data_IF_319573948640
#
_entry.id   IF_319573948640
#
_cell.length_a   1.000
_cell.length_b   1.000
_cell.length_c   1.000
_cell.angle_alpha   90.00
_cell.angle_beta   90.00
_cell.angle_gamma   90.00
#
_symmetry.space_group_name_H-M   'P 1'
#
loop_
_entity.id
_entity.type
_entity.pdbx_description
1 polymer ?
#
# COMPACT_ATOMS: atom_id res chain seq x y z
N UNK A 1 10.14 -0.40 14.69
CA UNK A 1 10.51 -0.76 13.56
C UNK A 1 9.46 -0.93 12.64
N UNK A 2 8.13 -1.80 12.71
CA UNK A 2 7.24 -1.65 12.22
C UNK A 2 6.29 -0.43 11.39
N UNK A 3 6.36 0.79 12.23
CA UNK A 3 6.13 1.85 11.32
C UNK A 3 7.15 2.72 10.42
N UNK A 4 8.47 2.04 10.92
CA UNK A 4 9.53 2.75 9.83
C UNK A 4 9.16 1.78 8.71
N UNK A 5 8.96 0.77 8.40
CA UNK A 5 8.48 -0.33 7.19
C UNK A 5 7.73 0.21 6.41
N UNK A 6 6.14 0.77 7.55
CA UNK A 6 5.00 0.70 6.59
C UNK A 6 4.69 1.67 6.47
N UNK A 7 5.65 2.89 6.63
CA UNK A 7 5.40 4.31 5.89
C UNK A 7 5.51 4.27 4.80
N UNK A 8 7.08 4.02 4.23
CA UNK A 8 7.53 4.28 2.70
C UNK A 8 6.84 2.51 2.21
N UNK A 9 6.26 1.87 2.46
CA UNK A 9 5.12 0.87 1.76
C UNK A 9 4.35 1.54 1.37
N UNK A 10 3.32 2.24 2.61
CA UNK A 10 1.93 2.87 2.47
C UNK A 10 2.25 4.12 1.27
N UNK A 11 3.82 4.55 1.19
CA UNK A 11 3.72 6.08 0.28
C UNK A 11 3.76 5.47 -1.30
N UNK A 12 4.63 4.29 -1.37
CA UNK A 12 4.30 3.68 -2.50
C UNK A 12 3.22 3.33 -2.88
N UNK A 13 2.03 2.40 -2.40
CA UNK A 13 0.95 2.56 -2.85
C UNK A 13 0.10 3.68 -3.26
N UNK A 14 -0.15 4.83 -2.38
CA UNK A 14 -0.50 6.30 -2.82
C UNK A 14 0.20 7.03 -4.47
N UNK A 15 1.80 6.76 -4.15
CA UNK A 15 2.64 6.62 -5.28
C UNK A 15 1.87 5.92 -6.79
N UNK A 16 1.67 5.13 -6.63
CA UNK A 16 1.22 4.01 -7.24
C UNK A 16 -0.46 4.84 -7.94
N UNK A 17 -1.01 4.65 -6.80
CA UNK A 17 -2.70 5.30 -7.05
C UNK A 17 -2.56 6.89 -7.64
N UNK A 18 -1.51 7.34 -7.23
CA UNK A 18 -1.76 9.04 -7.82
C UNK A 18 -1.15 8.87 -9.73
N UNK A 19 -0.42 8.27 -9.68
CA UNK A 19 -0.63 7.43 -11.30
C UNK A 19 -1.81 7.16 -12.27
N UNK A 20 -2.58 6.55 -11.35
CA UNK A 20 -3.66 5.94 -12.13
C UNK A 20 -4.86 7.09 -12.49
N UNK A 21 -4.87 8.40 -11.98
CA UNK A 21 -5.66 9.58 -12.80
C UNK A 21 -5.10 9.97 -13.78
N UNK A 22 -3.77 9.86 -13.99
CA UNK A 22 -3.32 10.65 -15.52
C UNK A 22 -3.67 9.00 -16.80
N UNK A 23 -3.18 7.75 -15.93
CA UNK A 23 -2.59 6.88 -16.82
C UNK A 23 -4.33 5.87 -17.44
N UNK A 24 -5.42 5.97 -16.57
CA UNK A 24 -6.38 4.92 -16.84
C UNK A 24 -7.70 5.88 -16.85
N UNK A 25 -8.88 5.29 -17.47
CA UNK A 25 -10.04 6.11 -18.04
C UNK A 25 -10.96 4.68 -16.93
N UNK A 26 -10.70 3.69 -16.68
CA UNK A 26 -11.43 2.71 -16.20
C UNK A 26 -11.34 3.00 -14.76
N UNK A 27 -13.52 3.12 -14.48
CA UNK A 27 -14.19 3.75 -13.54
C UNK A 27 -13.55 2.60 -12.15
N UNK A 28 -13.39 2.05 -12.28
CA UNK A 28 -13.09 0.66 -10.92
C UNK A 28 -11.79 0.97 -10.47
N UNK A 29 -10.77 1.03 -11.46
CA UNK A 29 -9.33 1.04 -11.21
C UNK A 29 -9.30 2.54 -10.52
N UNK A 30 -9.81 3.70 -10.79
CA UNK A 30 -9.79 5.08 -10.24
C UNK A 30 -10.47 5.26 -8.72
N UNK A 31 -11.37 4.41 -9.03
CA UNK A 31 -12.17 4.43 -7.68
C UNK A 31 -11.45 3.46 -6.39
N UNK A 32 -11.06 2.24 -7.22
CA UNK A 32 -9.96 1.85 -6.10
C UNK A 32 -9.07 2.36 -5.97
N UNK A 33 -7.69 3.08 -6.75
CA UNK A 33 -7.22 4.08 -6.62
C UNK A 33 -7.31 5.45 -5.05
N UNK A 34 -8.57 5.68 -5.60
CA UNK A 34 -9.31 6.49 -4.68
C UNK A 34 -8.89 6.14 -3.04
N UNK A 35 -9.45 5.15 -2.92
CA UNK A 35 -10.22 4.21 -2.22
C UNK A 35 -8.57 3.61 -1.23
N UNK A 36 -7.54 3.66 -2.13
CA UNK A 36 -6.39 2.79 -1.51
C UNK A 36 -6.13 4.20 -0.78
N UNK A 37 -5.66 5.41 -1.53
CA UNK A 37 -5.71 6.68 -0.76
C UNK A 37 -5.83 7.00 0.39
N UNK A 38 -7.23 7.12 0.09
CA UNK A 38 -8.45 7.45 1.41
C UNK A 38 -8.28 7.10 2.92
N UNK A 39 -7.52 5.54 2.60
CA UNK A 39 -7.34 4.78 4.09
C UNK A 39 -5.73 4.80 4.21
N UNK A 40 -4.62 5.05 3.14
CA UNK A 40 -3.15 4.92 3.57
C UNK A 40 -2.88 6.15 3.81
N UNK A 41 -3.24 7.18 3.62
CA UNK A 41 -2.92 8.56 4.23
C UNK A 41 -2.75 8.42 5.64
N UNK A 42 -4.29 8.48 6.39
CA UNK A 42 -4.62 8.22 7.55
C UNK A 42 -3.60 7.51 8.41
N UNK A 43 -3.48 6.45 7.60
CA UNK A 43 -2.30 5.53 8.58
C UNK A 43 -0.84 6.15 8.96
N UNK A 44 -0.47 6.27 7.46
CA UNK A 44 0.60 7.08 7.64
C UNK A 44 0.62 8.19 8.72
N UNK A 45 -0.15 8.71 8.78
CA UNK A 45 -0.07 10.33 10.09
C UNK A 45 -0.23 9.44 11.22
N UNK A 46 -0.62 8.36 11.30
CA UNK A 46 -0.84 7.52 12.76
C UNK A 46 0.20 7.10 13.38
N UNK A 47 1.00 6.72 11.92
CA UNK A 47 2.16 5.83 12.37
C UNK A 47 3.31 7.17 12.36
N UNK A 48 3.49 8.05 12.03
CA UNK A 48 4.31 9.28 11.79
C UNK A 48 4.24 9.81 12.63
N UNK A 49 3.25 10.03 13.77
CA UNK A 49 2.81 10.49 15.20
C UNK A 49 3.35 9.79 16.18
N UNK A 50 3.02 8.71 15.43
CA UNK A 50 3.72 6.92 16.72
C UNK A 50 5.35 7.64 16.61
N UNK A 51 6.39 8.01 15.59
CA UNK A 51 7.49 7.81 15.47
C UNK A 51 8.07 9.15 16.75
N UNK A 52 7.62 10.27 16.27
CA UNK A 52 7.28 11.64 16.89
C UNK A 52 7.32 11.28 18.20
N UNK A 53 6.93 10.69 18.51
CA UNK A 53 6.19 10.56 19.93
C UNK A 53 7.46 9.69 20.78
N UNK A 54 7.84 8.64 20.21
CA UNK A 54 8.51 7.67 20.44
C UNK A 54 9.72 8.93 19.97
N UNK A 55 10.34 9.93 19.77
CA UNK A 55 11.64 10.48 19.36
C UNK A 55 12.58 9.34 18.18
N UNK A 56 11.88 8.41 17.58
CA UNK A 56 12.56 7.74 16.51
C UNK A 56 12.52 8.45 15.17
N UNK A 57 13.37 7.76 14.65
CA UNK A 57 13.81 8.32 12.89
C UNK A 57 12.99 8.20 12.14
N UNK A 58 11.97 8.27 11.28
CA UNK A 58 10.97 8.15 10.27
C UNK A 58 12.03 7.10 9.33
N UNK A 59 13.09 7.09 8.87
CA UNK A 59 14.14 6.52 8.11
C UNK A 59 14.75 5.70 8.99
N UNK A 60 14.79 4.23 7.73
CA UNK A 60 15.39 3.72 9.23
C UNK A 60 17.22 3.33 8.59
N UNK A 61 17.19 4.41 7.79
CA UNK A 61 18.95 4.40 7.51
C UNK A 61 19.37 3.79 6.95
N UNK A 62 18.69 2.47 6.39
CA UNK A 62 19.60 1.78 5.49
C UNK A 62 18.49 1.40 4.37
N UNK A 63 18.89 0.87 3.31
CA UNK A 63 17.20 0.18 1.93
C UNK A 63 17.57 -0.90 2.36
N UNK A 64 16.53 -1.37 2.94
CA UNK A 64 15.73 -2.98 3.25
C UNK A 64 14.67 -3.46 2.23
N UNK A 65 14.49 -4.54 2.39
CA UNK A 65 13.60 -4.99 1.32
C UNK A 65 12.71 -5.31 2.16
N UNK A 66 11.07 -4.83 1.48
CA UNK A 66 10.38 -4.72 2.25
C UNK A 66 9.11 -5.69 1.10
N UNK A 67 8.53 -7.21 2.08
CA UNK A 67 7.86 -7.15 1.26
C UNK A 67 6.64 -6.88 0.11
N UNK A 68 6.84 -7.15 -0.86
CA UNK A 68 5.69 -6.79 -1.90
C UNK A 68 5.91 -5.44 -2.57
N UNK A 69 6.95 -4.94 -1.94
CA UNK A 69 7.49 -3.51 -2.60
C UNK A 69 7.92 -3.84 -4.55
N UNK A 70 7.64 -3.20 -5.33
CA UNK A 70 7.82 -2.47 -6.45
C UNK A 70 8.70 -2.20 -6.48
N UNK A 71 9.74 -3.02 -7.13
CA UNK A 71 11.02 -2.44 -7.50
C UNK A 71 10.96 -0.95 -8.37
N UNK A 72 12.50 -0.10 -8.66
CA UNK A 72 12.43 1.11 -9.59
C UNK A 72 11.80 1.16 -11.20
N UNK A 73 12.03 -0.34 -11.25
CA UNK A 73 11.82 -0.31 -12.41
C UNK A 73 10.40 -0.87 -12.77
N UNK A 74 9.69 -1.67 -12.21
CA UNK A 74 8.62 -1.89 -12.03
C UNK A 74 7.84 -0.69 -11.51
N UNK A 75 7.82 -0.04 -11.02
CA UNK A 75 8.06 1.42 -10.59
C UNK A 75 7.52 2.63 -12.38
N UNK A 76 8.66 2.81 -12.72
CA UNK A 76 8.89 2.97 -14.10
C UNK A 76 8.14 2.37 -15.08
N UNK A 77 8.07 1.33 -15.39
CA UNK A 77 7.07 0.22 -16.19
C UNK A 77 5.64 0.92 -16.36
N UNK A 78 5.27 1.16 -14.66
CA UNK A 78 3.83 1.77 -14.22
C UNK A 78 3.71 2.74 -15.22
N UNK A 79 4.52 3.75 -14.59
CA UNK A 79 4.42 5.52 -15.01
C UNK A 79 4.36 5.27 -16.56
N UNK A 80 4.98 4.61 -17.45
CA UNK A 80 5.04 4.48 -18.89
C UNK A 80 3.76 3.98 -19.54
N UNK A 81 3.30 3.19 -18.53
CA UNK A 81 2.13 2.30 -18.78
C UNK A 81 0.55 3.22 -18.89
N UNK A 82 0.26 2.81 -19.80
CA UNK A 82 -1.54 3.49 -20.27
C UNK A 82 -2.53 2.60 -20.88
N UNK A 83 -3.84 2.96 -20.32
CA UNK A 83 -4.96 2.42 -20.86
C UNK A 83 -4.78 0.98 -20.10
N UNK A 84 -5.45 -0.34 -20.84
CA UNK A 84 -5.43 -1.57 -20.22
C UNK A 84 -3.92 -2.20 -19.75
N UNK A 85 -2.79 -1.52 -20.33
CA UNK A 85 -1.19 -2.45 -19.56
C UNK A 85 -1.72 -1.37 -18.91
N UNK A 86 -1.75 -0.14 -17.99
CA UNK A 86 -1.23 0.18 -17.07
C UNK A 86 -2.54 -0.53 -16.10
N UNK A 87 -3.46 -0.77 -16.71
CA UNK A 87 -4.60 -1.46 -15.15
C UNK A 87 -4.03 -2.47 -15.19
N UNK A 88 -3.62 -3.01 -15.98
CA UNK A 88 -3.03 -4.76 -15.91
C UNK A 88 -2.06 -4.88 -14.72
N UNK A 89 -1.44 -3.78 -14.90
CA UNK A 89 0.34 -3.66 -14.30
C UNK A 89 0.18 -3.49 -12.87
N UNK A 90 -1.09 -2.15 -12.34
CA UNK A 90 -1.34 -1.85 -11.41
C UNK A 90 -2.13 -2.70 -10.71
N UNK A 91 -2.91 -3.64 -11.25
CA UNK A 91 -3.44 -4.39 -10.22
C UNK A 91 -2.61 -5.32 -9.92
N UNK A 92 -1.44 -5.49 -11.01
CA UNK A 92 -0.43 -7.33 -10.39
C UNK A 92 0.08 -6.86 -8.99
N UNK A 93 0.85 -5.30 -9.94
CA UNK A 93 1.47 -5.31 -8.65
C UNK A 93 0.96 -4.44 -7.01
N UNK A 94 -0.08 -3.96 -7.25
CA UNK A 94 -1.04 -3.62 -6.24
C UNK A 94 -1.18 -4.67 -4.96
N UNK A 95 -2.19 -6.32 -5.96
CA UNK A 95 -1.97 -7.07 -5.43
C UNK A 95 -0.70 -7.58 -4.51
N UNK A 96 0.42 -7.78 -5.21
CA UNK A 96 1.89 -8.43 -4.34
C UNK A 96 2.08 -7.09 -3.30
N UNK A 97 1.59 -6.15 -3.48
CA UNK A 97 2.03 -5.24 -2.16
C UNK A 97 0.59 -5.01 -1.46
N UNK A 98 -0.44 -5.56 -1.60
CA UNK A 98 -0.90 -5.63 -0.36
C UNK A 98 -0.48 -6.70 0.10
N UNK A 99 -0.27 -7.72 -0.49
CA UNK A 99 -0.06 -8.87 0.38
C UNK A 99 1.12 -8.93 0.99
N UNK A 100 2.10 -8.13 0.92
CA UNK A 100 3.11 -7.55 1.48
C UNK A 100 2.67 -7.02 3.03
N UNK A 101 2.23 -6.19 3.25
CA UNK A 101 1.34 -5.22 3.71
C UNK A 101 0.39 -6.02 4.75
N UNK A 102 -0.29 -7.02 4.29
CA UNK A 102 -0.94 -7.94 5.43
C UNK A 102 0.29 -8.51 6.08
N UNK A 103 1.39 -9.21 5.23
CA UNK A 103 2.55 -9.92 5.92
C UNK A 103 2.74 -9.33 7.12
N UNK A 104 3.15 -7.87 7.00
CA UNK A 104 3.94 -7.12 8.34
C UNK A 104 2.94 -6.89 8.88
N UNK A 105 1.67 -6.59 8.87
CA UNK A 105 0.63 -5.91 9.64
C UNK A 105 0.37 -7.65 10.43
N UNK A 106 0.38 -8.53 10.04
CA UNK A 106 0.37 -9.68 10.76
C UNK A 106 1.53 -9.57 12.22
N UNK A 107 2.03 -8.85 12.15
CA UNK A 107 3.45 -8.48 13.16
C UNK A 107 2.90 -8.50 14.79
N UNK A 108 2.01 -6.61 14.63
CA UNK A 108 1.46 -6.57 15.27
C UNK A 108 0.01 -6.07 15.64
N UNK A 109 -0.61 -7.35 15.45
CA UNK A 109 -2.34 -7.98 15.63
C UNK A 109 -2.35 -7.99 17.10
N UNK A 110 -1.50 -8.65 17.70
CA UNK A 110 -1.68 -9.23 18.57
C UNK A 110 -1.19 -8.22 19.73
N UNK A 111 -0.35 -6.83 19.11
CA UNK A 111 0.64 -5.75 20.45
C UNK A 111 -0.45 -5.50 21.57
N UNK A 112 0.14 -5.50 22.39
CA UNK A 112 0.02 -5.06 23.95
C UNK A 112 -0.65 -3.74 24.07
N UNK A 113 -0.40 -2.92 22.69
CA UNK A 113 -0.76 -1.45 22.80
C UNK A 113 -2.25 -1.59 21.77
N UNK A 114 -3.15 -1.08 22.57
CA UNK A 114 -4.21 -1.49 21.75
C UNK A 114 -4.78 -0.44 20.53
N UNK A 115 -4.10 0.45 20.04
CA UNK A 115 -3.72 1.51 18.66
C UNK A 115 -3.19 0.69 17.90
N UNK A 116 -1.97 -0.27 18.11
CA UNK A 116 -1.42 -0.77 17.07
C UNK A 116 -1.69 -1.89 16.80
N UNK A 117 -1.82 -2.57 17.72
CA UNK A 117 -3.10 -3.83 17.51
C UNK A 117 -4.70 -3.92 16.62
N UNK A 118 -5.03 -2.53 16.68
CA UNK A 118 -6.35 -1.75 15.59
C UNK A 118 -5.62 -1.36 14.41
N UNK A 119 -5.35 -0.89 14.18
CA UNK A 119 -4.23 -0.72 13.12
C UNK A 119 -3.62 -2.12 12.29
N UNK A 120 -3.12 -2.83 12.83
CA UNK A 120 -2.70 -4.08 12.27
C UNK A 120 -3.76 -4.63 11.71
N UNK A 121 -5.02 -5.26 12.67
CA UNK A 121 -5.77 -5.95 12.26
C UNK A 121 -7.00 -5.10 10.75
N UNK A 122 -6.99 -3.73 10.97
CA UNK A 122 -7.52 -2.72 10.23
C UNK A 122 -6.85 -2.98 9.01
N UNK A 123 -5.75 -2.98 8.72
CA UNK A 123 -4.66 -3.50 6.69
C UNK A 123 -4.87 -4.61 6.83
N UNK A 124 -5.23 -5.80 7.54
CA UNK A 124 -5.08 -6.92 7.29
C UNK A 124 -6.66 -7.31 6.64
N UNK A 125 -7.80 -6.60 7.35
CA UNK A 125 -9.32 -6.98 6.86
C UNK A 125 -9.77 -5.74 5.29
N UNK A 126 -9.27 -4.50 5.66
CA UNK A 126 -9.40 -3.43 4.51
C UNK A 126 -8.38 -4.17 3.48
N UNK A 127 -7.08 -4.17 3.29
CA UNK A 127 -6.42 -5.54 2.02
C UNK A 127 -6.77 -6.59 1.72
N UNK A 128 -7.00 -7.05 2.61
CA UNK A 128 -7.88 -8.18 1.84
C UNK A 128 -8.83 -8.23 1.15
N UNK A 129 -9.86 -7.56 1.68
CA UNK A 129 -10.78 -7.49 0.79
C UNK A 129 -10.57 -6.52 -0.49
N UNK A 130 -9.26 -5.53 -0.47
CA UNK A 130 -9.57 -4.90 -1.99
C UNK A 130 -8.16 -6.02 -2.76
N UNK A 131 -7.65 -6.97 -1.94
CA UNK A 131 -7.13 -8.42 -2.97
C UNK A 131 -8.12 -8.95 -3.71
N UNK A 132 -9.34 -9.40 -3.05
CA UNK A 132 -10.04 -9.89 -3.34
C UNK A 132 -11.12 -9.17 -4.70
N UNK A 133 -10.99 -8.13 -4.49
CA UNK A 133 -11.47 -6.61 -5.66
C UNK A 133 -10.57 -6.69 -6.59
N UNK A 134 -9.29 -6.69 -6.55
CA UNK A 134 -8.30 -6.61 -7.49
C UNK A 134 -8.38 -7.98 -8.23
N UNK A 135 -8.03 -8.92 -7.63
CA UNK A 135 -8.39 -10.27 -8.57
C UNK A 135 -9.30 -10.44 -9.47
N UNK A 136 -10.47 -10.01 -9.16
CA UNK A 136 -12.01 -10.12 -9.76
C UNK A 136 -11.42 -9.08 -11.43
N UNK A 137 -11.32 -8.04 -10.91
CA UNK A 137 -10.92 -6.71 -12.21
C UNK A 137 -9.43 -7.31 -12.91
N UNK A 138 -8.73 -8.22 -12.32
CA UNK A 138 -7.89 -8.20 -13.28
C UNK A 138 -8.23 -9.06 -14.54
N UNK A 139 -9.52 -10.69 -13.42
CA UNK A 139 -9.71 -11.52 -14.11
C UNK A 139 -10.64 -10.68 -15.41
N UNK A 140 -11.13 -9.37 -15.20
CA UNK A 140 -12.24 -9.00 -16.01
C UNK A 140 -11.36 -8.25 -17.18
N UNK A 141 -10.01 -8.19 -17.46
CA UNK A 141 -9.55 -7.17 -18.44
C UNK A 141 -9.43 -8.05 -19.76
#
# INVERSE_FOLDING_TARGET
MFAQMMIPHHRQAIDMSLLAQTRTTNPEILALADAIRSAQGPEIDQMSRWLTNAGASMDMGHSMHMDGVLSDDDMSALDRASGAEFDRLFLQGMIGHHQGAITMAKMIVDSANPEVATLGKNIVISQSQEIELMKRLLNEL
#
